data_IF_770740462559
#
_entry.id   IF_770740462559
#
_cell.length_a   1.000
_cell.length_b   1.000
_cell.length_c   1.000
_cell.angle_alpha   90.00
_cell.angle_beta   90.00
_cell.angle_gamma   90.00
#
_symmetry.space_group_name_H-M   'P 1'
#
loop_
_entity.id
_entity.type
_entity.pdbx_description
1 polymer ?
#
# COMPACT_ATOMS: atom_id res chain seq x y z
N UNK A 1 -32.20 -42.67 -24.62
CA UNK A 1 -33.23 -43.13 -23.50
C UNK A 1 -32.83 -41.42 -23.00
N UNK A 2 -34.16 -40.88 -23.54
CA UNK A 2 -34.31 -39.07 -22.88
C UNK A 2 -34.76 -38.89 -21.69
N UNK A 3 -33.88 -38.09 -20.66
CA UNK A 3 -34.70 -37.46 -19.48
C UNK A 3 -34.36 -35.81 -19.94
N UNK A 4 -35.04 -35.27 -19.67
CA UNK A 4 -34.94 -33.52 -19.88
C UNK A 4 -35.39 -33.68 -18.07
N UNK A 5 -34.85 -32.16 -17.86
CA UNK A 5 -34.55 -31.77 -16.51
C UNK A 5 -33.86 -30.39 -16.30
N UNK A 6 -35.05 -29.55 -17.55
CA UNK A 6 -34.78 -28.24 -17.51
C UNK A 6 -35.65 -27.25 -16.09
N UNK A 7 -34.80 -26.57 -15.05
CA UNK A 7 -35.73 -25.99 -14.37
C UNK A 7 -35.09 -24.44 -14.29
N UNK A 8 -36.45 -23.56 -14.69
CA UNK A 8 -36.41 -22.35 -14.98
C UNK A 8 -36.86 -21.84 -13.30
N UNK A 9 -35.97 -21.38 -12.97
CA UNK A 9 -36.30 -19.85 -11.85
C UNK A 9 -35.93 -18.65 -12.00
N UNK A 10 -37.62 -18.44 -11.49
CA UNK A 10 -38.12 -16.60 -12.22
C UNK A 10 -37.18 -15.34 -11.11
N UNK A 11 -36.92 -14.68 -11.55
CA UNK A 11 -36.22 -13.62 -11.04
C UNK A 11 -37.37 -12.87 -9.94
N UNK A 12 -36.77 -12.46 -8.89
CA UNK A 12 -37.77 -11.04 -7.83
C UNK A 12 -36.58 -10.17 -8.23
N UNK A 13 -36.72 -9.00 -8.70
CA UNK A 13 -36.10 -7.59 -8.30
C UNK A 13 -37.30 -6.94 -7.39
N UNK A 14 -36.37 -6.66 -6.09
CA UNK A 14 -37.30 -5.52 -5.72
C UNK A 14 -36.39 -4.56 -5.56
N UNK A 15 -36.15 -3.66 -6.53
CA UNK A 15 -36.30 -2.23 -6.53
C UNK A 15 -36.83 -1.54 -5.21
N UNK A 16 -35.95 -0.94 -4.68
CA UNK A 16 -36.64 0.85 -3.93
C UNK A 16 -36.25 1.42 -4.71
N UNK A 17 -37.06 2.07 -5.52
CA UNK A 17 -37.19 3.94 -6.47
C UNK A 17 -38.29 4.00 -5.17
N UNK A 18 -37.84 5.64 -4.45
CA UNK A 18 -38.49 6.39 -4.14
C UNK A 18 -38.14 7.86 -4.88
N UNK A 19 -39.47 9.12 -4.99
CA UNK A 19 -38.90 9.54 -5.93
C UNK A 19 -38.72 11.09 -5.47
N UNK A 20 -37.96 12.16 -6.13
CA UNK A 20 -36.92 13.06 -6.08
C UNK A 20 -37.79 14.71 -5.30
N UNK A 21 -37.38 14.86 -4.51
CA UNK A 21 -37.93 16.84 -4.35
C UNK A 21 -36.47 17.51 -5.20
N UNK A 22 -37.07 18.02 -5.28
CA UNK A 22 -36.62 19.85 -6.59
C UNK A 22 -36.50 20.67 -5.66
N UNK A 23 -35.91 21.66 -5.41
CA UNK A 23 -35.45 23.33 -5.07
C UNK A 23 -35.16 23.08 -3.74
N UNK A 24 -33.82 23.87 -3.11
CA UNK A 24 -33.44 25.37 -3.57
C UNK A 24 -32.37 25.44 -2.96
N UNK A 25 -31.26 26.10 -3.18
CA UNK A 25 -30.08 26.49 -2.88
C UNK A 25 -30.23 27.79 -1.62
N UNK A 26 -29.48 27.31 -0.34
CA UNK A 26 -29.53 27.96 0.90
C UNK A 26 -27.90 28.00 1.24
N UNK A 27 -26.97 28.93 0.81
CA UNK A 27 -25.92 28.70 1.66
C UNK A 27 -26.18 29.83 2.49
N UNK A 28 -25.57 29.49 4.38
CA UNK A 28 -25.11 29.99 4.71
C UNK A 28 -23.65 30.25 5.25
N UNK A 29 -23.14 31.41 4.37
CA UNK A 29 -21.51 31.95 4.87
C UNK A 29 -20.79 32.12 6.52
N UNK A 30 -20.87 31.01 6.43
CA UNK A 30 -19.99 31.20 8.01
C UNK A 30 -18.09 31.42 7.82
N UNK A 31 -18.55 33.02 8.02
CA UNK A 31 -17.71 33.68 7.71
C UNK A 31 -17.27 33.83 9.67
N UNK A 32 -16.24 32.93 10.04
CA UNK A 32 -15.35 32.75 11.07
C UNK A 32 -13.94 33.48 11.38
N UNK A 33 -14.15 35.03 11.74
CA UNK A 33 -13.76 36.00 12.10
C UNK A 33 -12.01 35.71 12.47
N UNK A 34 -10.68 35.82 11.75
CA UNK A 34 -9.67 35.58 12.48
C UNK A 34 -9.19 36.19 13.52
N UNK A 35 -9.01 35.56 14.64
CA UNK A 35 -8.18 36.16 15.94
C UNK A 35 -6.74 36.31 15.70
N UNK A 36 -6.21 37.60 15.94
CA UNK A 36 -4.95 38.19 15.95
C UNK A 36 -4.23 37.05 17.40
N UNK A 37 -3.71 36.14 17.24
CA UNK A 37 -2.72 35.73 18.15
C UNK A 37 -1.50 36.10 17.99
N UNK A 38 -1.37 36.96 18.97
CA UNK A 38 -0.43 38.23 19.34
C UNK A 38 0.89 36.98 19.80
N UNK A 39 1.89 36.92 18.75
CA UNK A 39 3.32 36.00 19.05
C UNK A 39 4.28 37.18 20.00
N UNK A 40 3.49 36.27 21.05
CA UNK A 40 4.94 36.38 22.70
C UNK A 40 5.96 36.41 22.40
N UNK A 41 7.00 36.84 22.12
CA UNK A 41 8.69 36.54 22.16
C UNK A 41 8.93 35.99 23.24
N UNK A 42 9.91 34.66 23.47
CA UNK A 42 11.08 34.40 24.44
C UNK A 42 11.24 33.13 25.18
N UNK A 43 12.14 32.93 25.78
CA UNK A 43 13.09 32.36 24.47
C UNK A 43 13.99 31.02 25.08
N UNK A 44 14.91 30.64 23.96
CA UNK A 44 16.17 29.87 24.49
C UNK A 44 16.09 28.53 24.89
N UNK A 45 16.66 27.76 23.96
CA UNK A 45 17.36 26.82 23.94
C UNK A 45 17.17 25.30 25.53
N UNK A 46 16.45 24.64 25.64
CA UNK A 46 16.62 23.70 26.19
C UNK A 46 17.20 22.33 25.04
N UNK A 47 18.57 21.76 25.70
CA UNK A 47 19.16 20.83 24.84
C UNK A 47 17.86 19.41 24.22
N UNK A 48 18.03 19.97 22.82
CA UNK A 48 17.23 18.46 22.18
C UNK A 48 17.81 17.17 21.88
N UNK A 49 17.44 16.90 23.60
CA UNK A 49 18.41 15.13 23.81
C UNK A 49 17.35 14.62 22.49
N UNK A 50 17.92 14.34 21.12
CA UNK A 50 17.35 12.75 20.19
C UNK A 50 16.82 12.41 21.12
N UNK A 51 15.62 11.93 21.38
CA UNK A 51 15.33 10.52 21.55
C UNK A 51 14.75 10.28 20.25
N UNK A 52 15.53 8.89 20.39
CA UNK A 52 15.44 7.94 19.11
C UNK A 52 14.13 7.89 19.05
N UNK A 53 13.39 7.91 17.55
CA UNK A 53 12.11 7.83 17.49
C UNK A 53 11.97 6.09 17.73
N UNK A 54 10.68 5.86 18.39
CA UNK A 54 10.84 4.43 18.95
C UNK A 54 10.23 3.68 18.09
N UNK A 55 11.21 2.75 17.89
CA UNK A 55 11.16 1.68 17.20
C UNK A 55 9.90 0.55 17.33
N UNK A 56 8.79 0.94 18.23
CA UNK A 56 7.90 -0.27 18.54
C UNK A 56 6.43 -0.18 17.46
N UNK A 57 6.58 0.40 16.77
CA UNK A 57 5.57 0.83 15.83
C UNK A 57 5.75 0.62 14.15
N UNK A 58 7.00 -0.19 13.69
CA UNK A 58 7.92 -0.69 12.32
C UNK A 58 7.35 -1.80 12.22
N UNK A 59 6.38 -2.04 11.15
CA UNK A 59 5.72 -3.21 10.64
C UNK A 59 7.44 -4.59 10.75
N UNK A 60 7.18 -6.11 10.83
CA UNK A 60 8.03 -6.71 10.69
C UNK A 60 8.73 -6.96 9.23
N UNK A 61 7.99 -6.24 8.36
CA UNK A 61 8.23 -6.65 7.19
C UNK A 61 8.66 -5.61 6.35
N UNK A 62 8.88 -4.07 7.29
CA UNK A 62 9.81 -2.88 6.94
C UNK A 62 10.98 -3.09 6.29
N UNK A 63 11.21 -2.88 5.15
CA UNK A 63 13.03 -3.13 4.53
C UNK A 63 13.51 -1.56 3.75
N UNK A 64 14.24 -0.98 4.18
CA UNK A 64 14.86 0.69 3.54
C UNK A 64 16.35 0.16 2.55
N UNK A 65 16.82 0.85 1.49
CA UNK A 65 17.93 0.86 0.50
C UNK A 65 19.25 1.14 2.11
N UNK A 66 18.06 2.09 2.91
CA UNK A 66 19.86 2.19 3.59
C UNK A 66 19.96 1.57 5.05
N UNK A 67 19.01 0.65 5.40
CA UNK A 67 19.05 -0.91 6.28
C UNK A 67 19.52 -1.98 5.66
N UNK A 68 19.44 -2.00 4.19
CA UNK A 68 19.94 -3.15 3.69
C UNK A 68 21.35 -3.55 3.61
N UNK A 69 21.60 -4.72 4.05
CA UNK A 69 22.74 -5.48 3.90
C UNK A 69 23.25 -5.75 2.33
N UNK A 70 23.85 -5.25 1.31
CA UNK A 70 24.02 -5.99 -0.14
C UNK A 70 23.39 -5.36 -1.03
N UNK A 71 22.99 -5.70 -2.51
CA UNK A 71 22.67 -4.44 -3.15
C UNK A 71 21.10 -4.78 -2.93
N UNK A 72 20.72 -3.74 -3.40
CA UNK A 72 19.34 -2.52 -3.03
C UNK A 72 18.80 -3.44 -4.10
N UNK A 73 17.33 -4.01 -4.31
CA UNK A 73 16.91 -4.81 -6.13
C UNK A 73 16.02 -3.57 -6.30
N UNK A 74 15.40 -2.49 -5.95
CA UNK A 74 14.26 -1.23 -6.12
C UNK A 74 14.68 -0.17 -6.45
N UNK A 75 14.26 0.40 -7.45
CA UNK A 75 14.11 2.24 -7.55
C UNK A 75 13.88 2.66 -6.57
N UNK A 76 12.57 2.23 -5.85
CA UNK A 76 12.13 3.46 -4.66
C UNK A 76 13.08 2.81 -3.31
N UNK A 77 13.48 4.04 -2.45
CA UNK A 77 14.12 3.75 -1.52
C UNK A 77 13.49 2.88 -0.15
N UNK A 78 12.25 2.31 0.03
CA UNK A 78 11.61 1.78 1.06
C UNK A 78 10.70 0.95 0.56
N UNK A 79 9.57 0.27 1.69
CA UNK A 79 8.64 -0.63 1.32
C UNK A 79 8.92 -1.88 2.62
N UNK A 80 7.36 -2.44 2.37
CA UNK A 80 7.00 -3.65 3.30
C UNK A 80 6.96 -5.12 2.21
N UNK A 81 7.59 -5.68 3.08
CA UNK A 81 7.08 -7.29 2.65
C UNK A 81 6.25 -7.61 3.32
N UNK A 82 5.44 -8.91 2.70
CA UNK A 82 4.28 -9.65 2.90
C UNK A 82 4.57 -11.20 2.63
N UNK A 83 4.17 -11.78 3.31
CA UNK A 83 4.16 -13.18 3.23
C UNK A 83 2.26 -13.39 3.23
N UNK A 84 1.92 -14.01 1.76
CA UNK A 84 0.48 -14.71 1.75
C UNK A 84 0.46 -15.94 1.67
N UNK A 85 -1.22 -16.75 1.82
CA UNK A 85 -1.03 -18.27 1.49
C UNK A 85 -1.56 -18.58 0.56
N UNK A 86 -0.79 -19.59 0.07
CA UNK A 86 0.55 -20.33 0.34
C UNK A 86 1.99 -19.58 -0.50
N UNK A 87 3.04 -19.27 0.62
CA UNK A 87 3.86 -18.44 0.66
C UNK A 87 4.37 -17.27 -0.57
N UNK A 88 2.79 -16.79 -1.28
CA UNK A 88 3.35 -15.74 -1.65
C UNK A 88 4.03 -14.48 -1.66
N UNK A 89 4.90 -14.14 -1.90
CA UNK A 89 6.19 -12.65 -1.53
C UNK A 89 5.47 -11.62 -2.11
N UNK A 90 4.80 -10.49 -1.55
CA UNK A 90 5.00 -9.46 -1.98
C UNK A 90 5.73 -7.85 -1.47
N UNK A 91 6.17 -7.32 -2.17
CA UNK A 91 6.90 -5.78 -2.02
C UNK A 91 5.73 -4.56 -2.27
N UNK A 92 4.93 -3.93 -0.74
CA UNK A 92 4.32 -2.58 -1.22
C UNK A 92 5.16 -1.54 -0.84
N UNK A 93 5.04 -0.60 -2.07
CA UNK A 93 5.77 0.52 -1.96
C UNK A 93 4.53 1.77 -2.73
N UNK A 94 4.60 2.78 -2.53
CA UNK A 94 4.14 4.09 -3.19
C UNK A 94 2.39 3.52 -3.22
N UNK A 95 1.86 2.81 -1.80
CA UNK A 95 0.56 2.40 -2.34
C UNK A 95 0.66 0.70 -3.39
N UNK A 96 1.70 0.55 -3.96
CA UNK A 96 1.15 -0.71 -5.03
C UNK A 96 1.90 -1.53 -4.04
N UNK A 97 1.06 -3.07 -5.03
CA UNK A 97 1.29 -4.56 -4.12
C UNK A 97 2.02 -5.08 -5.43
N UNK A 98 3.18 -5.45 -4.94
CA UNK A 98 4.22 -5.77 -6.35
C UNK A 98 4.56 -7.69 -6.14
N UNK A 99 3.89 -8.34 -7.00
CA UNK A 99 4.39 -9.96 -6.88
C UNK A 99 6.00 -9.92 -6.72
N UNK A 100 6.80 -10.68 -6.26
CA UNK A 100 8.05 -11.01 -6.01
C UNK A 100 8.10 -12.49 -6.47
N UNK A 101 7.75 -13.24 -5.92
CA UNK A 101 7.96 -14.35 -6.40
C UNK A 101 7.28 -15.18 -7.28
N UNK A 102 7.03 -16.02 -7.96
CA UNK A 102 6.27 -17.28 -8.97
C UNK A 102 4.77 -17.21 -8.19
N UNK A 103 4.66 -17.27 -7.08
CA UNK A 103 3.42 -17.52 -6.20
C UNK A 103 2.34 -16.53 -6.20
N UNK A 104 3.12 -15.33 -5.87
CA UNK A 104 2.59 -14.24 -6.37
C UNK A 104 2.14 -13.81 -7.42
N UNK A 105 3.01 -14.21 -8.58
CA UNK A 105 2.58 -13.37 -9.74
C UNK A 105 1.74 -14.33 -10.19
N UNK A 106 1.43 -15.76 -9.84
CA UNK A 106 0.14 -16.57 -10.47
C UNK A 106 -0.87 -16.13 -9.78
N UNK A 107 -1.25 -15.71 -7.93
CA UNK A 107 -2.09 -15.25 -8.06
C UNK A 107 -3.50 -14.48 -9.07
N UNK A 108 -2.25 -13.50 -9.68
CA UNK A 108 -3.42 -12.61 -10.66
C UNK A 108 -3.54 -11.63 -9.99
N UNK A 109 -3.53 -11.08 -8.67
CA UNK A 109 -4.18 -9.85 -8.00
C UNK A 109 -2.49 -8.82 -7.53
N UNK A 110 -1.75 -8.66 -7.66
CA UNK A 110 -0.48 -8.04 -7.76
C UNK A 110 0.27 -7.48 -9.33
N UNK A 111 0.75 -6.39 -9.24
CA UNK A 111 1.77 -5.62 -10.21
C UNK A 111 2.94 -6.17 -10.50
N UNK A 112 3.29 -6.67 -11.24
CA UNK A 112 5.05 -6.83 -12.06
C UNK A 112 5.67 -6.31 -11.24
N UNK A 113 6.59 -6.75 -10.67
CA UNK A 113 8.00 -5.92 -9.69
C UNK A 113 9.07 -5.58 -10.82
N UNK A 114 8.57 -5.24 -11.98
CA UNK A 114 9.64 -5.22 -12.81
C UNK A 114 9.43 -3.61 -13.46
N UNK A 115 8.14 -2.80 -12.69
CA UNK A 115 8.28 -1.64 -13.14
C UNK A 115 9.09 -0.78 -12.11
N UNK A 116 9.75 -1.41 -11.08
CA UNK A 116 10.35 -0.82 -9.85
C UNK A 116 11.96 -1.88 -9.71
N UNK A 117 11.94 -2.57 -10.80
CA UNK A 117 13.27 -3.42 -10.47
C UNK A 117 14.04 -2.86 -10.91
N UNK A 118 15.03 -2.59 -10.04
CA UNK A 118 16.87 -2.21 -10.69
C UNK A 118 17.24 -2.70 -11.45
N UNK A 119 17.74 -2.43 -12.57
CA UNK A 119 18.71 -2.23 -13.91
C UNK A 119 19.92 -3.23 -12.67
N UNK A 120 21.12 -3.77 -12.99
CA UNK A 120 22.36 -2.95 -12.41
C UNK A 120 23.21 -2.53 -13.40
N UNK A 121 24.86 -2.74 -12.66
CA UNK A 121 25.72 -1.67 -14.16
C UNK A 121 26.20 -2.84 -15.27
N UNK A 122 25.18 -3.98 -15.63
CA UNK A 122 25.73 -4.69 -16.63
C UNK A 122 23.81 -4.81 -17.30
N UNK A 123 24.17 -3.98 -18.97
CA UNK A 123 23.33 -3.65 -19.37
C UNK A 123 22.03 -5.02 -19.17
N UNK A 124 20.66 -5.11 -19.38
CA UNK A 124 19.70 -6.03 -18.92
C UNK A 124 19.72 -6.55 -18.41
N UNK A 125 20.50 -6.76 -17.34
CA UNK A 125 20.67 -7.38 -15.92
C UNK A 125 20.59 -6.92 -14.98
N UNK A 126 18.98 -7.03 -14.25
CA UNK A 126 18.68 -6.68 -12.95
C UNK A 126 19.61 -6.82 -11.73
N UNK A 127 19.54 -6.53 -10.59
CA UNK A 127 19.87 -6.34 -9.41
C UNK A 127 19.29 -7.76 -8.60
N UNK A 128 20.03 -8.90 -8.29
CA UNK A 128 19.70 -9.94 -7.64
C UNK A 128 18.44 -9.50 -6.58
N UNK A 129 17.08 -10.21 -7.14
CA UNK A 129 16.21 -9.83 -5.90
C UNK A 129 15.81 -10.86 -5.17
N UNK A 130 16.24 -11.87 -5.17
CA UNK A 130 16.40 -13.59 -4.57
C UNK A 130 16.67 -13.17 -2.84
N UNK A 131 17.44 -12.43 -2.54
CA UNK A 131 17.87 -12.01 -1.08
C UNK A 131 16.31 -11.14 -0.52
N UNK A 132 15.85 -10.44 -1.49
CA UNK A 132 14.31 -9.81 -1.11
C UNK A 132 13.13 -11.02 -1.00
N UNK A 133 13.07 -11.60 -2.10
CA UNK A 133 12.24 -12.87 -1.99
C UNK A 133 12.64 -13.71 -0.08
N UNK A 134 13.68 -14.06 -0.29
CA UNK A 134 13.97 -14.93 1.24
C UNK A 134 14.01 -14.25 2.18
N UNK A 135 13.83 -13.06 1.93
CA UNK A 135 13.57 -12.31 3.50
C UNK A 135 11.84 -12.18 3.89
N UNK A 136 11.21 -12.19 2.71
CA UNK A 136 9.89 -12.35 2.54
C UNK A 136 9.02 -13.15 3.08
N UNK A 137 9.79 -14.87 2.53
CA UNK A 137 9.53 -16.25 2.79
C UNK A 137 9.45 -16.46 4.68
N UNK A 138 10.78 -15.61 5.15
CA UNK A 138 10.65 -15.75 6.60
C UNK A 138 10.23 -15.20 7.26
N UNK A 139 8.94 -14.36 7.03
CA UNK A 139 7.68 -14.13 7.24
C UNK A 139 6.33 -15.18 7.30
N UNK A 140 6.75 -16.17 6.40
CA UNK A 140 5.83 -17.44 6.52
C UNK A 140 6.23 -18.22 7.86
#
# INVERSE_FOLDING_TARGET
MWIAGSALVVLALSGCSDSGDSATPSTPETTVRAAPITSTTAPAAAPATTAEPTARNVPAGLVSESTWTGDWPFTVPEGSLMCGQPNRVTFTADGTIYALNGAAKSAGAFDDVAAIWKESDFPGVRVDIGPMIQRGLELC
#
